data_IF_895449869170
#
_entry.id   IF_895449869170
#
_cell.length_a   1.000
_cell.length_b   1.000
_cell.length_c   1.000
_cell.angle_alpha   90.00
_cell.angle_beta   90.00
_cell.angle_gamma   90.00
#
_symmetry.space_group_name_H-M   'P 1'
#
loop_
_entity.id
_entity.type
_entity.pdbx_description
1 polymer ?
#
# COMPACT_ATOMS: atom_id res chain seq x y z
N UNK A 1 15.08 26.47 75.32
CA UNK A 1 15.94 26.66 73.75
C UNK A 1 15.82 24.81 73.00
N UNK A 2 15.69 25.25 71.75
CA UNK A 2 15.25 24.06 70.49
C UNK A 2 16.08 23.09 70.43
N UNK A 3 15.17 22.10 70.38
CA UNK A 3 15.13 20.71 69.96
C UNK A 3 15.88 20.62 68.66
N UNK A 4 16.67 19.80 69.19
CA UNK A 4 17.44 18.72 67.77
C UNK A 4 17.17 17.04 67.57
N UNK A 5 16.85 16.93 67.01
CA UNK A 5 16.44 15.14 66.55
C UNK A 5 16.27 15.04 64.85
N UNK A 6 16.29 14.05 64.59
CA UNK A 6 16.08 13.67 63.32
C UNK A 6 17.31 13.48 62.33
N UNK A 7 18.32 12.78 61.91
CA UNK A 7 18.39 11.22 61.59
C UNK A 7 18.05 11.24 60.23
N UNK A 8 18.81 11.02 59.01
CA UNK A 8 18.90 10.23 58.17
C UNK A 8 17.64 10.26 56.63
N UNK A 9 18.24 10.79 55.65
CA UNK A 9 17.39 10.05 54.47
C UNK A 9 18.26 9.75 53.68
N UNK A 10 18.30 8.36 52.84
CA UNK A 10 18.86 7.36 52.18
C UNK A 10 18.40 8.18 50.57
N UNK A 11 20.04 8.04 49.77
CA UNK A 11 19.62 8.34 48.68
C UNK A 11 19.29 6.84 47.90
N UNK A 12 17.79 7.03 47.59
CA UNK A 12 17.55 5.98 46.51
C UNK A 12 18.06 6.13 45.04
N UNK A 13 18.93 5.18 44.88
CA UNK A 13 19.23 5.35 43.35
C UNK A 13 18.07 4.76 42.78
N UNK A 14 17.32 5.29 42.02
CA UNK A 14 16.07 3.91 41.29
C UNK A 14 16.89 3.60 39.94
N UNK A 15 16.86 2.37 40.25
CA UNK A 15 17.70 1.70 39.15
C UNK A 15 16.51 1.73 38.40
N UNK A 16 16.49 2.30 36.73
CA UNK A 16 16.08 2.22 35.88
C UNK A 16 15.95 1.20 34.70
N UNK A 17 15.48 0.09 35.20
CA UNK A 17 15.93 -1.12 34.28
C UNK A 17 15.35 -0.88 33.34
N UNK A 18 15.93 -0.86 32.05
CA UNK A 18 15.99 -1.18 30.99
C UNK A 18 15.62 -2.16 30.18
N UNK A 19 14.65 -2.80 30.26
CA UNK A 19 14.45 -4.06 29.74
C UNK A 19 14.15 -3.68 28.36
N UNK A 20 15.34 -4.62 28.05
CA UNK A 20 15.30 -4.78 25.95
C UNK A 20 14.11 -4.74 25.77
N UNK A 21 13.74 -3.64 24.82
CA UNK A 21 13.01 -3.26 23.98
C UNK A 21 12.82 -4.40 22.53
N UNK A 22 12.06 -5.86 23.01
CA UNK A 22 12.00 -6.87 21.80
C UNK A 22 11.63 -5.75 20.66
N UNK A 23 12.86 -4.98 19.68
CA UNK A 23 12.17 -5.76 18.24
C UNK A 23 13.08 -6.55 17.81
N UNK A 24 12.59 -7.32 17.78
CA UNK A 24 13.30 -8.99 17.06
C UNK A 24 12.27 -9.97 16.30
N UNK A 25 10.97 -9.31 16.83
CA UNK A 25 9.77 -10.14 16.15
C UNK A 25 9.43 -9.09 14.91
N UNK A 26 9.39 -7.63 14.89
CA UNK A 26 9.15 -6.72 13.70
C UNK A 26 10.12 -6.89 12.68
N UNK A 27 9.21 -7.21 11.88
CA UNK A 27 10.99 -6.87 10.42
C UNK A 27 9.47 -5.54 9.33
N UNK A 28 10.58 -4.97 9.07
CA UNK A 28 9.83 -3.83 7.82
C UNK A 28 10.93 -4.19 6.79
N UNK A 29 10.16 -4.52 5.35
CA UNK A 29 10.59 -4.59 4.19
C UNK A 29 10.41 -3.80 3.07
N UNK A 30 10.76 -3.99 2.09
CA UNK A 30 10.16 -3.15 0.59
C UNK A 30 9.66 -1.57 1.14
N UNK A 31 11.04 -1.09 1.75
CA UNK A 31 10.44 0.55 2.18
C UNK A 31 10.69 1.81 1.05
N UNK A 32 9.84 2.40 0.59
CA UNK A 32 10.47 3.38 -0.47
C UNK A 32 9.68 4.50 -0.79
N UNK A 33 9.84 5.42 -0.98
CA UNK A 33 9.51 6.76 -1.11
C UNK A 33 9.27 6.79 -2.50
N UNK A 34 8.16 8.08 -3.08
CA UNK A 34 8.22 8.56 -4.31
C UNK A 34 9.31 9.84 -4.99
N UNK A 35 9.63 9.84 -5.77
CA UNK A 35 10.57 11.13 -6.01
C UNK A 35 9.71 12.40 -5.70
N UNK A 36 10.19 13.62 -5.45
CA UNK A 36 9.39 15.15 -4.98
C UNK A 36 10.21 15.64 -6.25
N UNK A 37 8.78 16.18 -6.57
CA UNK A 37 9.18 17.72 -7.88
C UNK A 37 9.72 18.77 -7.58
N UNK A 38 9.59 18.82 -6.10
CA UNK A 38 9.91 19.87 -5.42
C UNK A 38 8.51 21.51 -5.34
N UNK A 39 7.67 20.95 -6.04
CA UNK A 39 6.72 22.27 -6.42
C UNK A 39 5.62 22.08 -5.14
N UNK A 40 5.84 20.91 -4.54
CA UNK A 40 4.97 20.66 -2.92
C UNK A 40 5.90 19.99 -2.16
N UNK A 41 6.38 20.45 -1.09
CA UNK A 41 7.34 20.22 -0.32
C UNK A 41 6.82 18.94 0.53
N UNK A 42 6.45 18.33 -0.30
CA UNK A 42 5.31 17.17 0.62
C UNK A 42 6.26 15.13 0.07
N UNK A 43 5.87 14.36 1.04
CA UNK A 43 6.40 13.25 0.32
C UNK A 43 5.68 12.03 0.98
N UNK A 44 5.87 10.89 0.55
CA UNK A 44 4.76 9.41 1.47
C UNK A 44 6.02 8.13 1.16
N UNK A 45 6.00 7.78 2.44
CA UNK A 45 6.71 6.66 2.78
C UNK A 45 5.91 5.33 2.52
N UNK A 46 6.06 4.25 1.88
CA UNK A 46 5.29 3.39 1.90
C UNK A 46 6.56 2.12 2.24
N UNK A 47 5.79 0.75 2.77
CA UNK A 47 6.48 -0.60 3.33
C UNK A 47 6.14 -1.31 3.73
N UNK A 48 6.25 -2.43 4.19
CA UNK A 48 5.71 -3.84 4.42
C UNK A 48 5.97 -3.92 5.84
N UNK A 49 5.27 -4.72 6.91
CA UNK A 49 5.64 -4.77 8.51
C UNK A 49 4.87 -5.96 8.41
N UNK A 50 6.03 -7.09 8.99
CA UNK A 50 6.05 -8.19 9.52
C UNK A 50 5.82 -8.55 11.07
N UNK A 51 4.98 -9.04 11.99
CA UNK A 51 5.07 -9.30 12.72
C UNK A 51 5.10 -10.59 13.39
N UNK A 52 6.35 -11.16 13.69
CA UNK A 52 6.33 -12.55 14.13
C UNK A 52 5.38 -13.13 15.56
N UNK A 53 5.65 -11.55 16.45
CA UNK A 53 5.04 -11.68 17.87
C UNK A 53 3.89 -11.38 18.64
N UNK A 54 3.52 -10.78 19.48
CA UNK A 54 2.14 -10.11 19.77
C UNK A 54 1.52 -9.20 19.24
N UNK A 55 0.93 -8.87 19.12
CA UNK A 55 0.11 -7.71 18.14
C UNK A 55 0.76 -6.34 19.27
N UNK A 56 1.05 -5.82 17.99
CA UNK A 56 1.53 -3.97 18.71
C UNK A 56 0.73 -3.21 17.44
N UNK A 57 1.10 -2.07 17.53
CA UNK A 57 0.75 -0.92 17.18
C UNK A 57 1.67 0.18 16.68
N UNK A 58 1.57 0.80 15.37
CA UNK A 58 2.60 1.88 15.06
C UNK A 58 2.03 3.29 15.36
N UNK A 59 2.44 4.08 16.10
CA UNK A 59 1.89 4.98 16.93
C UNK A 59 1.93 6.25 16.02
N UNK A 60 3.44 6.35 15.96
CA UNK A 60 4.00 7.21 14.85
C UNK A 60 5.06 7.43 13.88
N UNK A 61 5.13 7.94 13.39
CA UNK A 61 7.22 7.92 13.15
C UNK A 61 8.05 9.42 13.10
N UNK A 62 9.16 9.35 12.91
CA UNK A 62 10.15 10.42 12.69
C UNK A 62 10.95 10.65 12.21
N UNK A 63 11.04 11.70 11.48
CA UNK A 63 12.57 11.99 10.25
C UNK A 63 12.95 13.15 9.98
N UNK A 64 14.42 13.26 10.05
CA UNK A 64 14.99 14.64 9.98
C UNK A 64 15.00 15.53 8.86
N UNK A 65 14.42 14.90 7.61
CA UNK A 65 14.23 15.44 6.36
C UNK A 65 13.06 16.42 6.27
N UNK A 66 11.76 16.37 7.12
CA UNK A 66 10.57 17.07 6.98
C UNK A 66 10.39 17.53 8.03
N UNK A 67 9.51 18.66 8.27
CA UNK A 67 9.05 19.44 9.42
C UNK A 67 7.95 18.44 10.53
N UNK A 68 7.64 17.77 9.76
CA UNK A 68 6.53 16.93 10.17
C UNK A 68 6.41 15.70 9.73
N UNK A 69 5.63 14.32 10.37
CA UNK A 69 5.41 12.71 9.73
C UNK A 69 4.26 12.93 10.58
N UNK A 70 3.15 11.95 9.77
CA UNK A 70 1.93 11.68 10.32
C UNK A 70 1.64 10.45 9.44
N UNK A 71 1.24 9.83 10.34
CA UNK A 71 0.46 8.73 9.34
C UNK A 71 -1.10 8.76 8.89
N UNK A 72 -1.57 8.38 7.69
CA UNK A 72 -2.17 8.61 6.51
C UNK A 72 -2.59 7.66 6.03
N UNK A 73 -4.51 7.25 5.96
CA UNK A 73 -4.83 6.63 5.22
C UNK A 73 -6.07 6.88 4.43
N UNK A 74 -6.49 5.69 3.62
CA UNK A 74 -7.45 6.46 2.55
C UNK A 74 -8.70 5.67 2.73
N UNK A 75 -9.98 6.92 3.43
CA UNK A 75 -10.97 6.08 3.52
C UNK A 75 -12.31 6.45 2.23
N UNK A 76 -12.78 5.50 2.02
CA UNK A 76 -13.72 5.37 1.18
C UNK A 76 -15.14 5.97 2.20
N UNK A 77 -15.17 7.15 1.83
CA UNK A 77 -16.73 8.09 2.36
C UNK A 77 -17.34 8.87 1.14
N UNK A 78 -19.02 7.98 1.20
CA UNK A 78 -19.74 8.74 0.12
C UNK A 78 -19.10 8.56 -0.92
N UNK A 79 -18.55 7.82 -1.70
CA UNK A 79 -18.35 7.50 -2.80
C UNK A 79 -16.80 8.04 -3.35
N UNK A 80 -16.70 8.23 -2.07
CA UNK A 80 -15.06 9.28 -2.64
C UNK A 80 -14.22 8.97 -1.72
N UNK A 81 -12.78 8.52 -2.16
CA UNK A 81 -11.27 8.50 -1.42
C UNK A 81 -10.91 9.74 -1.23
N UNK A 82 -10.84 9.75 0.52
CA UNK A 82 -10.12 10.78 1.45
C UNK A 82 -9.05 10.40 2.23
N UNK A 83 -8.35 11.11 1.70
CA UNK A 83 -6.84 11.02 3.15
C UNK A 83 -7.19 11.60 3.88
N UNK A 84 -6.74 10.99 4.64
CA UNK A 84 -6.98 11.23 6.87
C UNK A 84 -5.64 10.99 7.58
N UNK A 85 -5.31 11.78 8.19
CA UNK A 85 -4.30 11.42 9.43
C UNK A 85 -4.83 10.77 10.39
N UNK A 86 -4.23 10.07 11.42
CA UNK A 86 -4.91 8.74 11.61
C UNK A 86 -3.89 9.47 13.06
N UNK A 87 -4.68 9.20 14.30
CA UNK A 87 -4.32 9.71 15.27
C UNK A 87 -3.89 8.71 16.35
N UNK A 88 -4.91 7.62 16.38
CA UNK A 88 -4.92 6.00 17.30
C UNK A 88 -4.17 5.16 16.40
N UNK A 89 -3.12 5.52 15.40
CA UNK A 89 -1.93 4.60 15.08
C UNK A 89 -2.63 3.28 14.21
N UNK A 90 -1.68 2.76 13.77
CA UNK A 90 -2.29 1.04 13.12
C UNK A 90 -1.82 0.14 13.40
N UNK A 91 -2.71 -0.53 13.48
CA UNK A 91 -2.68 -1.61 14.49
C UNK A 91 -1.73 -2.82 13.73
N UNK A 92 -1.00 -3.81 14.06
CA UNK A 92 -0.49 -4.81 13.59
C UNK A 92 -0.32 -6.19 14.54
N UNK A 93 -1.48 -7.20 13.56
CA UNK A 93 -1.78 -8.26 13.76
C UNK A 93 -0.47 -8.64 14.88
N UNK A 94 -0.99 -9.80 15.75
CA UNK A 94 0.09 -11.07 15.99
C UNK A 94 0.03 -12.10 15.19
N UNK A 95 1.51 -12.58 14.59
CA UNK A 95 1.73 -13.39 13.72
C UNK A 95 1.56 -12.58 12.29
N UNK A 96 1.21 -12.02 11.74
CA UNK A 96 0.30 -11.29 10.94
C UNK A 96 1.21 -10.03 10.47
N UNK A 97 0.70 -9.21 9.34
CA UNK A 97 1.54 -8.02 8.63
C UNK A 97 0.37 -6.94 8.14
N UNK A 98 1.07 -5.41 8.09
CA UNK A 98 0.32 -4.73 7.09
C UNK A 98 1.00 -4.35 6.17
N UNK A 99 0.35 -3.68 5.13
CA UNK A 99 0.86 -2.90 3.89
C UNK A 99 0.79 -1.83 4.06
N UNK A 100 1.88 -0.84 3.62
CA UNK A 100 1.66 0.85 3.67
C UNK A 100 1.83 0.60 2.39
N UNK A 101 1.15 0.87 1.34
CA UNK A 101 1.11 1.25 -0.02
C UNK A 101 -0.08 2.70 -0.53
N UNK A 102 -0.13 3.01 -1.99
CA UNK A 102 -0.53 3.66 -2.31
C UNK A 102 -2.29 3.06 -1.97
N UNK A 103 -3.15 3.99 -2.00
CA UNK A 103 -4.56 4.04 -1.75
C UNK A 103 -4.87 3.11 -0.29
N UNK A 104 -3.97 3.18 0.55
CA UNK A 104 -3.89 2.49 1.58
C UNK A 104 -3.16 3.05 2.51
N UNK A 105 -2.51 2.48 3.74
CA UNK A 105 -1.28 3.49 4.65
C UNK A 105 -0.36 3.86 4.17
N UNK A 106 0.10 4.93 4.82
CA UNK A 106 1.38 5.75 4.34
C UNK A 106 2.29 6.55 5.68
N UNK A 107 3.27 6.46 5.71
CA UNK A 107 3.65 7.84 6.20
C UNK A 107 3.96 9.24 5.27
N UNK A 108 3.02 9.88 5.83
CA UNK A 108 3.33 11.58 5.10
C UNK A 108 4.54 12.13 5.79
N UNK A 109 5.68 12.67 4.98
CA UNK A 109 5.70 13.82 5.15
C UNK A 109 5.86 15.13 4.64
N UNK A 110 5.57 16.42 5.99
CA UNK A 110 4.86 17.73 5.35
C UNK A 110 6.25 18.76 5.67
N UNK A 111 6.20 19.23 4.86
CA UNK A 111 7.92 20.34 4.88
C UNK A 111 9.00 19.48 5.16
N UNK A 112 9.28 19.20 3.91
CA UNK A 112 10.60 18.71 3.18
C UNK A 112 11.61 19.11 2.73
N UNK A 113 12.52 19.04 3.26
CA UNK A 113 13.62 20.40 3.62
C UNK A 113 14.37 20.71 2.03
N UNK A 114 14.36 19.23 1.71
CA UNK A 114 14.89 18.68 0.30
C UNK A 114 14.32 18.44 -0.56
N UNK A 115 13.83 18.59 -1.98
CA UNK A 115 13.72 17.12 -2.65
C UNK A 115 13.82 16.14 -2.77
N UNK A 116 13.33 14.84 -3.11
CA UNK A 116 13.24 13.64 -2.88
C UNK A 116 14.00 13.12 -4.06
N UNK A 117 14.99 12.35 -4.47
CA UNK A 117 15.66 12.10 -5.58
C UNK A 117 15.77 11.08 -5.88
N UNK A 118 15.18 10.24 -7.11
CA UNK A 118 14.87 9.43 -7.38
C UNK A 118 17.03 8.50 -6.80
N UNK A 119 17.04 7.29 -6.36
CA UNK A 119 18.46 6.58 -6.20
C UNK A 119 19.20 7.15 -4.78
N UNK A 120 18.16 7.73 -3.77
CA UNK A 120 18.81 8.30 -3.12
C UNK A 120 18.02 7.02 -1.54
N UNK A 121 18.14 7.18 -0.46
CA UNK A 121 18.02 6.87 0.54
C UNK A 121 17.41 8.13 2.03
N UNK A 122 15.97 7.42 2.24
CA UNK A 122 16.01 8.43 3.44
C UNK A 122 15.29 7.45 4.93
N UNK A 123 16.29 8.01 5.60
CA UNK A 123 15.91 6.84 7.13
C UNK A 123 14.73 7.77 7.73
N UNK A 124 13.89 6.92 8.20
CA UNK A 124 13.34 7.21 9.12
C UNK A 124 12.76 6.10 10.18
N UNK A 125 12.24 6.70 11.21
CA UNK A 125 12.35 5.48 12.36
C UNK A 125 10.54 5.54 12.77
N UNK A 126 9.72 4.40 12.95
CA UNK A 126 8.56 4.05 12.99
C UNK A 126 8.60 3.38 14.51
N UNK A 127 7.43 4.32 15.48
CA UNK A 127 7.57 4.69 16.83
C UNK A 127 6.47 3.00 16.68
N UNK A 128 6.78 1.76 17.46
CA UNK A 128 5.40 0.86 17.80
C UNK A 128 5.38 1.34 19.33
N UNK A 129 4.15 1.09 19.65
CA UNK A 129 3.73 0.99 21.01
C UNK A 129 4.33 0.17 22.11
N UNK A 130 5.07 -1.13 21.27
CA UNK A 130 5.32 -2.35 22.42
C UNK A 130 7.02 -1.99 21.98
N UNK A 131 7.11 -2.57 20.78
CA UNK A 131 8.37 -2.64 20.27
C UNK A 131 9.49 -1.57 20.04
N UNK A 132 8.21 0.02 20.42
CA UNK A 132 9.74 1.00 20.29
C UNK A 132 10.15 1.45 19.07
N UNK A 133 10.90 2.00 19.10
CA UNK A 133 11.23 2.74 18.16
C UNK A 133 12.32 1.68 16.93
N UNK A 134 11.48 1.48 15.58
CA UNK A 134 12.22 0.72 14.71
C UNK A 134 12.80 1.81 13.77
N UNK A 135 14.15 1.67 13.09
CA UNK A 135 14.76 2.03 11.76
C UNK A 135 14.42 1.47 10.55
N UNK A 136 14.02 2.39 9.84
CA UNK A 136 13.53 1.99 8.14
C UNK A 136 14.49 3.08 7.81
N UNK A 137 14.89 2.06 6.20
CA UNK A 137 15.75 3.45 5.07
C UNK A 137 14.56 2.68 4.05
N UNK A 138 14.23 3.37 3.22
CA UNK A 138 13.59 3.62 2.14
C UNK A 138 14.06 4.27 0.74
N UNK A 139 14.09 3.32 0.03
CA UNK A 139 14.73 4.18 -1.37
C UNK A 139 13.72 5.29 -1.81
N UNK A 140 14.54 6.06 -2.37
CA UNK A 140 13.50 6.99 -3.28
C UNK A 140 13.62 6.82 -4.82
N UNK A 141 12.27 6.20 -5.38
CA UNK A 141 12.31 5.31 -6.72
C UNK A 141 11.54 6.84 -7.78
N UNK A 142 11.78 6.67 -9.15
CA UNK A 142 11.55 7.56 -9.91
C UNK A 142 9.79 7.54 -10.29
N UNK A 143 9.32 8.37 -10.70
CA UNK A 143 8.24 8.12 -11.07
C UNK A 143 7.52 7.18 -11.93
N UNK A 144 8.11 6.22 -12.44
CA UNK A 144 8.06 5.22 -13.79
C UNK A 144 8.33 4.17 -12.86
N UNK A 145 9.17 4.41 -11.67
CA UNK A 145 9.53 2.95 -10.93
C UNK A 145 8.12 2.91 -9.63
N UNK A 146 8.21 3.93 -9.54
CA UNK A 146 7.34 3.81 -8.14
C UNK A 146 6.10 3.92 -8.77
N UNK A 147 5.39 4.02 -9.84
CA UNK A 147 3.77 3.32 -10.47
C UNK A 147 3.86 1.88 -10.73
N UNK A 148 5.11 1.21 -11.77
CA UNK A 148 5.25 -0.22 -11.53
C UNK A 148 4.81 -0.84 -10.01
N UNK A 149 5.86 -0.47 -9.34
CA UNK A 149 6.09 -0.97 -7.66
C UNK A 149 3.86 -1.06 -7.10
N UNK A 150 4.07 0.52 -7.69
CA UNK A 150 2.36 0.68 -6.62
C UNK A 150 1.25 -0.32 -7.83
N UNK A 151 1.54 -0.85 -9.51
CA UNK A 151 0.67 -1.43 -10.04
C UNK A 151 0.34 -3.19 -9.73
N UNK A 152 2.20 -2.97 -8.67
CA UNK A 152 2.20 -4.90 -8.75
C UNK A 152 1.34 -5.21 -7.41
N UNK A 153 1.04 -4.30 -6.56
CA UNK A 153 -0.27 -4.06 -5.43
C UNK A 153 -1.38 -4.68 -6.09
N UNK A 154 -2.01 -4.03 -7.39
CA UNK A 154 -3.37 -4.48 -7.60
C UNK A 154 -3.81 -5.16 -8.73
N UNK A 155 -2.92 -6.56 -8.84
CA UNK A 155 -3.54 -7.15 -9.78
C UNK A 155 -3.81 -8.81 -9.50
N UNK A 156 -4.73 -8.37 -9.06
CA UNK A 156 -5.59 -10.12 -8.77
C UNK A 156 -7.52 -9.75 -8.97
N UNK A 157 -7.80 -9.42 -10.39
CA UNK A 157 -9.21 -9.58 -10.22
C UNK A 157 -9.23 -10.44 -11.86
N UNK A 158 -8.83 -11.93 -12.31
CA UNK A 158 -9.26 -12.73 -12.75
C UNK A 158 -10.34 -12.26 -13.73
N UNK A 159 -10.93 -11.84 -14.26
CA UNK A 159 -11.86 -11.72 -15.01
C UNK A 159 -11.29 -12.92 -15.98
N UNK A 160 -11.73 -14.11 -15.66
CA UNK A 160 -12.24 -15.53 -16.77
C UNK A 160 -13.83 -15.49 -16.67
N UNK A 161 -13.96 -15.11 -17.60
CA UNK A 161 -16.11 -15.28 -17.53
C UNK A 161 -15.73 -16.79 -19.04
N UNK A 162 -15.75 -17.32 -17.99
CA UNK A 162 -15.79 -18.74 -18.67
C UNK A 162 -17.73 -19.04 -19.66
N UNK A 163 -17.34 -18.81 -20.64
CA UNK A 163 -18.48 -19.32 -21.39
C UNK A 163 -18.51 -20.76 -21.77
N UNK A 164 -18.34 -21.87 -20.69
CA UNK A 164 -18.88 -22.75 -21.47
C UNK A 164 -20.68 -23.68 -21.42
N UNK A 165 -20.94 -23.98 -22.59
CA UNK A 165 -21.55 -25.01 -22.75
C UNK A 165 -23.10 -25.01 -23.28
N UNK A 166 -23.59 -24.62 -24.72
CA UNK A 166 -24.32 -25.88 -24.73
C UNK A 166 -24.59 -26.25 -26.12
N UNK A 167 -23.24 -27.29 -26.74
CA UNK A 167 -23.68 -27.92 -27.69
C UNK A 167 -25.21 -29.07 -27.25
N UNK A 168 -26.41 -29.09 -28.36
CA UNK A 168 -26.82 -30.15 -28.85
C UNK A 168 -27.73 -30.08 -29.98
N UNK A 169 -27.44 -30.78 -30.54
CA UNK A 169 -27.43 -31.70 -31.63
C UNK A 169 -28.96 -32.21 -32.11
N UNK A 170 -29.56 -31.65 -33.55
CA UNK A 170 -30.67 -32.73 -34.36
C UNK A 170 -31.82 -33.09 -33.57
N UNK A 171 -32.69 -33.04 -34.70
CA UNK A 171 -34.04 -33.68 -35.14
C UNK A 171 -34.74 -33.29 -35.70
N UNK A 172 -35.08 -34.00 -37.32
CA UNK A 172 -36.43 -33.91 -37.84
C UNK A 172 -37.27 -32.68 -37.85
N UNK A 173 -38.41 -32.51 -38.95
CA UNK A 173 -38.42 -33.27 -40.04
C UNK A 173 -39.83 -32.39 -41.01
N UNK A 174 -39.72 -32.29 -42.42
CA UNK A 174 -41.35 -31.83 -42.64
C UNK A 174 -41.78 -30.80 -42.86
N UNK A 175 -42.35 -30.27 -43.95
CA UNK A 175 -42.58 -30.29 -45.05
C UNK A 175 -43.27 -28.74 -45.73
N UNK A 176 -43.14 -28.99 -47.28
CA UNK A 176 -43.75 -27.85 -47.87
C UNK A 176 -44.00 -26.56 -48.03
N UNK A 177 -43.42 -26.12 -49.42
CA UNK A 177 -43.62 -26.61 -51.08
C UNK A 177 -43.67 -25.37 -51.57
N UNK A 178 -43.15 -25.74 -53.09
CA UNK A 178 -43.12 -25.17 -54.36
C UNK A 178 -42.47 -23.76 -54.24
N UNK A 179 -41.59 -23.35 -55.46
CA UNK A 179 -42.10 -23.88 -56.82
C UNK A 179 -40.61 -23.41 -57.76
N UNK A 180 -40.97 -23.97 -59.08
CA UNK A 180 -40.07 -24.60 -59.94
C UNK A 180 -39.70 -22.75 -60.78
N UNK A 181 -38.10 -22.82 -61.38
CA UNK A 181 -37.96 -23.48 -62.72
C UNK A 181 -36.40 -22.83 -63.38
N UNK A 182 -36.15 -23.95 -63.97
CA UNK A 182 -35.00 -24.14 -64.56
C UNK A 182 -35.00 -23.21 -65.97
N UNK A 183 -33.68 -23.04 -66.17
CA UNK A 183 -33.32 -22.64 -67.27
C UNK A 183 -31.59 -21.86 -67.29
N UNK A 184 -30.72 -22.20 -67.66
CA UNK A 184 -29.68 -22.36 -69.18
C UNK A 184 -29.76 -20.85 -69.62
N UNK A 185 -28.71 -20.46 -69.88
CA UNK A 185 -27.60 -20.83 -70.21
C UNK A 185 -26.96 -19.77 -71.63
N UNK A 186 -25.75 -19.13 -71.40
CA UNK A 186 -25.30 -18.61 -72.82
C UNK A 186 -25.19 -17.72 -73.04
N UNK A 187 -23.97 -16.74 -73.74
CA UNK A 187 -23.48 -16.09 -74.37
C UNK A 187 -23.11 -14.90 -73.82
N UNK A 188 -22.32 -13.68 -73.57
CA UNK A 188 -21.27 -13.71 -74.47
C UNK A 188 -21.52 -12.46 -75.63
N UNK A 189 -21.16 -11.18 -75.15
CA UNK A 189 -21.38 -9.58 -76.43
C UNK A 189 -20.58 -8.49 -75.71
N UNK A 190 -19.78 -8.68 -76.51
CA UNK A 190 -19.00 -7.50 -75.92
C UNK A 190 -19.06 -6.06 -76.74
N UNK A 191 -18.37 -4.77 -76.37
CA UNK A 191 -18.06 -3.99 -77.24
C UNK A 191 -19.38 -2.36 -77.36
N UNK A 192 -19.04 -1.16 -76.55
CA UNK A 192 -18.87 -0.02 -77.48
C UNK A 192 -20.20 0.36 -77.23
N UNK A 193 -20.06 1.58 -76.81
CA UNK A 193 -20.73 2.93 -77.43
C UNK A 193 -19.91 4.43 -75.91
#
# INVERSE_FOLDING_TARGET
MRKALFAGAAIAAGLFAALPAFANDISISNAWSKESLGRVPNGAVFFNVENAGDGDRIIGATSEIADKTELHTHIMKDNVMKMRQIEGGVEVPAHGGVAFKPGSYHVMLLGLHNPLKAGQHISLTLQFEKAGNVPVEAEVLSLDDSAKMSAHGEMKMDMKHGMDGAMDSAKEGAMDGSMDHSAHGGTMGKMKN
#
